data_IF_232307323057
#
_entry.id   IF_232307323057
#
_cell.length_a   1.000
_cell.length_b   1.000
_cell.length_c   1.000
_cell.angle_alpha   90.00
_cell.angle_beta   90.00
_cell.angle_gamma   90.00
#
_symmetry.space_group_name_H-M   'P 1'
#
loop_
_entity.id
_entity.type
_entity.pdbx_description
1 polymer ?
#
# COMPACT_ATOMS: atom_id res chain seq x y z
N UNK A 1 -23.40 13.21 6.40
CA UNK A 1 -22.83 13.88 7.52
C UNK A 1 -21.60 13.40 7.62
N UNK A 2 -20.16 13.92 8.04
CA UNK A 2 -18.83 13.80 7.86
C UNK A 2 -18.65 12.70 9.22
N UNK A 3 -18.10 11.80 8.91
CA UNK A 3 -17.78 10.48 9.34
C UNK A 3 -15.90 10.92 10.40
N UNK A 4 -16.28 10.84 11.75
CA UNK A 4 -15.38 11.17 12.70
C UNK A 4 -14.31 9.45 12.63
N UNK A 5 -13.18 9.85 12.07
CA UNK A 5 -12.51 8.59 12.61
C UNK A 5 -11.23 8.77 13.61
N UNK A 6 -11.52 7.89 14.65
CA UNK A 6 -10.51 7.55 15.83
C UNK A 6 -9.66 6.40 15.46
N UNK A 7 -8.25 6.72 15.08
CA UNK A 7 -7.11 5.53 14.83
C UNK A 7 -6.06 6.10 15.32
N UNK A 8 -5.65 5.69 15.84
CA UNK A 8 -3.72 5.50 16.66
C UNK A 8 -2.93 4.65 15.63
N UNK A 9 -1.28 5.05 15.94
CA UNK A 9 -0.40 5.01 15.53
C UNK A 9 -0.51 4.46 13.71
N UNK A 10 0.11 3.10 13.53
CA UNK A 10 0.63 2.86 12.29
C UNK A 10 -0.80 2.95 11.29
N UNK A 11 -1.95 2.21 11.25
CA UNK A 11 -3.36 2.57 10.97
C UNK A 11 -3.84 3.87 10.88
N UNK A 12 -3.47 5.00 11.73
CA UNK A 12 -3.45 6.95 10.81
C UNK A 12 -3.27 7.09 10.36
N UNK A 13 -2.14 6.56 9.88
CA UNK A 13 -0.98 7.22 8.58
C UNK A 13 -1.74 6.56 7.44
N UNK A 14 -3.07 5.47 7.23
CA UNK A 14 -3.28 5.70 6.09
C UNK A 14 -4.15 7.29 5.17
N UNK A 15 -4.82 7.89 6.67
CA UNK A 15 -5.09 8.99 6.21
C UNK A 15 -4.59 10.64 5.55
N UNK A 16 -3.54 10.47 5.87
CA UNK A 16 -2.09 10.90 5.12
C UNK A 16 -2.24 10.95 3.36
N UNK A 17 -2.13 9.14 3.68
CA UNK A 17 -1.75 9.00 1.96
C UNK A 17 -3.32 8.49 1.49
N UNK A 18 -4.12 8.99 1.76
CA UNK A 18 -5.31 9.17 1.10
C UNK A 18 -5.43 10.50 0.75
N UNK A 19 -4.98 11.11 1.69
CA UNK A 19 -5.35 13.11 1.72
C UNK A 19 -4.25 13.54 0.31
N UNK A 20 -3.13 12.97 0.60
CA UNK A 20 -2.09 13.24 -0.30
C UNK A 20 -2.54 13.20 -1.81
N UNK A 21 -3.04 12.25 -2.17
CA UNK A 21 -3.94 11.33 -3.63
C UNK A 21 -4.79 12.51 -4.06
N UNK A 22 -5.69 12.48 -2.68
CA UNK A 22 -7.04 13.04 -3.24
C UNK A 22 -6.66 14.85 -3.79
N UNK A 23 -5.47 15.20 -2.84
CA UNK A 23 -5.07 16.56 -3.01
C UNK A 23 -4.32 16.49 -4.22
N UNK A 24 -3.43 15.73 -5.07
CA UNK A 24 -2.68 15.18 -6.23
C UNK A 24 -4.10 15.56 -7.42
N UNK A 25 -4.72 14.78 -7.18
CA UNK A 25 -5.42 14.41 -8.26
C UNK A 25 -7.02 15.87 -8.57
N UNK A 26 -6.64 16.55 -7.63
CA UNK A 26 -7.50 18.02 -7.35
C UNK A 26 -7.07 19.05 -8.23
N UNK A 27 -5.32 18.52 -8.15
CA UNK A 27 -4.11 20.09 -8.34
C UNK A 27 -3.60 19.34 -9.97
N UNK A 28 -2.52 19.12 -9.63
CA UNK A 28 -1.80 18.62 -10.94
C UNK A 28 -2.39 17.31 -11.92
N UNK A 29 -3.07 16.67 -11.30
CA UNK A 29 -3.34 15.49 -11.77
C UNK A 29 -2.44 14.44 -12.23
N UNK A 30 -1.61 14.47 -11.70
CA UNK A 30 -0.44 13.54 -12.06
C UNK A 30 -0.99 11.98 -11.91
N UNK A 31 -2.00 12.29 -10.84
CA UNK A 31 -2.51 10.99 -10.36
C UNK A 31 -3.87 10.99 -10.56
N UNK A 32 -5.00 10.53 -10.69
CA UNK A 32 -6.59 10.49 -10.97
C UNK A 32 -6.68 9.64 -10.18
N UNK A 33 -7.77 10.14 -9.02
CA UNK A 33 -8.06 9.12 -7.73
C UNK A 33 -9.23 9.95 -7.48
N UNK A 34 -10.57 9.65 -8.19
CA UNK A 34 -11.39 10.24 -7.80
C UNK A 34 -12.31 9.41 -6.46
N UNK A 35 -11.93 8.45 -5.84
CA UNK A 35 -12.41 7.64 -4.81
C UNK A 35 -11.50 8.21 -3.85
N UNK A 36 -10.27 8.78 -3.52
CA UNK A 36 -9.79 9.36 -2.80
C UNK A 36 -10.58 10.83 -2.28
N UNK A 37 -10.65 11.56 -3.39
CA UNK A 37 -11.40 12.65 -3.36
C UNK A 37 -12.45 12.46 -2.63
N UNK A 38 -13.40 11.42 -2.77
CA UNK A 38 -14.94 11.31 -2.37
C UNK A 38 -14.98 10.85 -0.97
N UNK A 39 -13.51 10.29 -0.37
CA UNK A 39 -13.42 10.10 0.91
C UNK A 39 -12.83 11.16 1.50
N UNK A 40 -12.21 11.86 0.66
CA UNK A 40 -11.64 12.92 1.85
C UNK A 40 -13.03 14.24 1.67
N UNK A 41 -13.93 14.21 1.24
CA UNK A 41 -15.39 15.06 1.37
C UNK A 41 -16.18 14.57 2.55
N UNK A 42 -16.05 13.04 2.81
CA UNK A 42 -16.73 12.41 3.74
C UNK A 42 -16.24 11.93 5.56
N UNK A 43 -14.65 13.03 5.20
CA UNK A 43 -14.09 12.63 6.86
C UNK A 43 -14.08 13.98 7.58
N UNK A 44 -14.62 13.64 8.75
CA UNK A 44 -13.87 14.99 9.85
C UNK A 44 -12.63 14.68 10.16
N UNK A 45 -11.81 15.43 9.70
CA UNK A 45 -10.70 15.24 10.24
C UNK A 45 -9.54 16.56 9.59
N UNK A 46 -8.57 17.04 10.71
CA UNK A 46 -7.79 17.93 10.69
C UNK A 46 -6.47 17.58 9.57
N UNK A 47 -6.50 17.42 8.38
CA UNK A 47 -5.33 17.40 7.30
C UNK A 47 -4.07 18.52 7.58
N UNK A 48 -4.51 19.80 8.58
CA UNK A 48 -3.54 20.35 8.58
C UNK A 48 -1.98 20.49 8.77
N UNK A 49 -1.50 19.45 9.31
CA UNK A 49 0.02 18.52 9.38
C UNK A 49 0.16 17.88 7.86
N UNK A 50 -0.49 17.64 7.55
CA UNK A 50 -0.22 16.50 5.90
C UNK A 50 -0.30 17.67 5.02
N UNK A 51 -0.40 18.96 4.69
CA UNK A 51 -0.69 19.90 4.20
C UNK A 51 1.32 20.82 4.31
N UNK A 52 1.14 20.40 5.45
CA UNK A 52 2.82 21.07 5.81
C UNK A 52 3.88 20.49 5.33
N UNK A 53 3.38 19.06 5.45
CA UNK A 53 4.51 17.71 5.16
C UNK A 53 4.68 17.49 3.29
N UNK A 54 5.53 18.07 3.15
CA UNK A 54 5.45 18.17 1.37
C UNK A 54 6.42 17.05 0.69
N UNK A 55 7.28 16.64 2.34
CA UNK A 55 8.31 15.35 1.66
C UNK A 55 7.48 14.05 1.72
N UNK A 56 6.46 13.94 2.81
CA UNK A 56 5.59 13.03 2.92
C UNK A 56 4.83 12.57 1.50
N UNK A 57 4.29 14.07 1.45
CA UNK A 57 3.33 13.94 0.39
C UNK A 57 3.84 13.73 -1.32
N UNK A 58 4.91 14.16 -1.51
CA UNK A 58 5.78 13.88 -2.12
C UNK A 58 6.13 12.17 -2.70
N UNK A 59 6.73 12.08 -1.55
CA UNK A 59 7.24 10.17 -1.47
C UNK A 59 5.50 9.20 -1.78
N UNK A 60 4.21 9.77 -1.10
CA UNK A 60 2.93 9.31 -1.49
C UNK A 60 3.24 9.18 -3.04
N UNK A 61 2.60 10.19 -3.68
CA UNK A 61 2.46 10.93 -5.15
C UNK A 61 3.21 9.88 -5.96
N UNK A 62 5.12 9.83 -5.77
CA UNK A 62 6.24 9.26 -6.33
C UNK A 62 6.04 7.78 -6.29
N UNK A 63 5.64 6.83 -5.11
CA UNK A 63 5.12 5.96 -4.88
C UNK A 63 3.97 5.22 -5.73
N UNK A 64 2.59 6.02 -5.93
CA UNK A 64 1.79 5.31 -6.09
C UNK A 64 1.69 5.68 -7.57
N UNK A 65 2.26 6.96 -8.51
CA UNK A 65 2.87 6.83 -9.84
C UNK A 65 3.81 5.44 -9.88
N UNK A 66 4.72 5.41 -9.33
CA UNK A 66 5.33 4.25 -9.18
C UNK A 66 4.21 2.96 -9.40
N UNK A 67 4.17 2.37 -8.27
CA UNK A 67 3.18 0.93 -7.91
C UNK A 67 1.93 1.02 -9.10
N UNK A 68 1.34 2.08 -9.54
CA UNK A 68 0.10 1.70 -10.43
C UNK A 68 0.51 1.38 -11.91
N UNK A 69 2.22 2.06 -12.30
CA UNK A 69 2.71 1.72 -13.66
C UNK A 69 2.50 0.41 -13.53
N UNK A 70 3.71 0.07 -12.35
CA UNK A 70 4.07 -1.58 -12.79
C UNK A 70 2.54 -2.49 -12.50
N UNK A 71 1.91 -1.97 -11.56
CA UNK A 71 0.24 -2.84 -11.40
C UNK A 71 -0.40 -3.03 -12.72
N UNK A 72 -0.11 -2.09 -13.94
CA UNK A 72 -1.02 -1.96 -14.92
C UNK A 72 -0.16 -2.70 -15.64
N UNK A 73 1.05 -2.50 -16.10
CA UNK A 73 1.93 -3.16 -16.70
C UNK A 73 1.59 -5.12 -16.32
N UNK A 74 1.89 -5.27 -15.26
CA UNK A 74 1.71 -6.43 -14.58
C UNK A 74 0.35 -7.18 -15.41
N UNK A 75 -0.22 -6.26 -14.62
CA UNK A 75 -2.41 -7.09 -14.98
C UNK A 75 -2.20 -7.40 -16.85
N UNK A 76 -1.80 -6.14 -17.06
CA UNK A 76 -1.78 -6.23 -18.90
C UNK A 76 -1.29 -7.69 -19.55
N UNK A 77 -0.09 -8.17 -18.68
CA UNK A 77 0.49 -9.16 -19.17
C UNK A 77 0.47 -10.66 -18.64
N UNK A 78 -1.53 -10.34 -17.63
CA UNK A 78 -1.44 -11.69 -17.12
C UNK A 78 -3.00 -11.42 -16.61
N UNK A 79 -3.86 -11.82 -17.79
CA UNK A 79 -5.18 -11.38 -17.77
C UNK A 79 -5.51 -12.69 -16.64
N UNK A 80 -7.14 -11.95 -16.25
CA UNK A 80 -7.23 -12.82 -15.11
C UNK A 80 -6.80 -13.03 -13.81
N UNK A 81 -5.88 -12.34 -13.61
CA UNK A 81 -5.17 -12.40 -12.44
C UNK A 81 -5.68 -11.96 -11.04
N UNK A 82 -5.54 -12.42 -10.08
CA UNK A 82 -5.96 -12.12 -8.48
C UNK A 82 -5.00 -11.21 -7.91
N UNK A 83 -5.57 -9.89 -7.52
CA UNK A 83 -4.78 -9.27 -6.64
C UNK A 83 -4.63 -9.35 -5.42
N UNK A 84 -4.11 -9.54 -4.59
CA UNK A 84 -3.75 -9.34 -2.87
C UNK A 84 -3.06 -7.98 -2.62
N UNK A 85 -3.97 -6.81 -1.79
CA UNK A 85 -3.38 -5.68 -1.41
C UNK A 85 -3.28 -5.49 0.26
N UNK A 86 -2.04 -5.99 0.40
CA UNK A 86 -1.53 -6.33 1.90
C UNK A 86 -1.38 -4.98 2.75
N UNK A 87 -1.90 -4.96 3.60
CA UNK A 87 -1.71 -3.40 4.60
C UNK A 87 -2.64 -2.67 3.60
N UNK A 88 -3.86 -2.48 3.19
CA UNK A 88 -4.26 -1.78 2.17
C UNK A 88 -4.75 -0.44 2.77
N UNK A 89 -5.09 -0.35 3.82
CA UNK A 89 -5.61 1.11 4.55
C UNK A 89 -6.55 1.35 3.64
N UNK A 90 -6.55 2.63 3.50
CA UNK A 90 -7.19 3.35 2.24
C UNK A 90 -7.20 3.61 0.96
N UNK A 91 -5.98 2.43 0.89
CA UNK A 91 -5.95 2.61 -0.85
C UNK A 91 -6.74 2.03 -2.22
N UNK A 92 -7.38 2.74 -2.96
CA UNK A 92 -8.26 2.99 -3.66
C UNK A 92 -7.87 2.30 -5.22
N UNK A 93 -6.76 2.11 -4.80
CA UNK A 93 -5.89 1.11 -6.03
C UNK A 93 -6.73 0.39 -7.36
N UNK A 94 -7.69 -0.65 -6.60
CA UNK A 94 -8.65 -1.53 -6.85
C UNK A 94 -9.66 -0.74 -8.12
N UNK A 95 -10.03 0.45 -7.63
CA UNK A 95 -11.02 1.22 -8.42
C UNK A 95 -10.24 1.92 -10.03
N UNK A 96 -9.38 1.80 -10.01
CA UNK A 96 -8.29 2.80 -10.93
C UNK A 96 -7.51 1.49 -11.60
N UNK A 97 -7.81 0.29 -11.45
CA UNK A 97 -7.27 -0.56 -12.20
C UNK A 97 -7.82 -1.62 -12.38
N UNK A 98 -7.66 -2.17 -14.36
CA UNK A 98 -8.99 -3.26 -14.36
C UNK A 98 -7.57 -4.75 -15.10
N UNK A 99 -8.53 -5.48 -15.97
CA UNK A 99 -7.68 -6.95 -16.19
C UNK A 99 -7.69 -7.45 -14.67
N UNK A 100 -7.84 -7.46 -13.51
CA UNK A 100 -7.83 -8.58 -12.31
C UNK A 100 -9.20 -9.35 -12.85
N UNK A 101 -9.32 -10.65 -11.93
CA UNK A 101 -10.32 -11.18 -12.32
C UNK A 101 -11.32 -10.91 -10.61
N UNK A 102 -10.28 -10.88 -9.21
CA UNK A 102 -10.85 -10.32 -8.42
C UNK A 102 -9.94 -9.57 -7.73
N UNK A 103 -9.93 -8.31 -6.88
CA UNK A 103 -9.09 -7.73 -5.35
C UNK A 103 -9.26 -7.92 -4.43
N UNK A 104 -8.15 -8.83 -3.58
CA UNK A 104 -8.76 -8.66 -2.29
C UNK A 104 -7.94 -7.44 -1.60
N UNK A 105 -8.58 -6.99 -1.10
CA UNK A 105 -8.26 -5.91 0.24
C UNK A 105 -8.18 -6.38 1.77
N UNK A 106 -6.51 -6.34 2.33
CA UNK A 106 -6.13 -7.35 3.29
C UNK A 106 -5.70 -6.27 4.35
N UNK A 107 -6.11 -6.10 5.54
CA UNK A 107 -5.72 -4.99 6.52
C UNK A 107 -6.73 -5.56 7.99
N UNK A 108 -5.88 -5.13 9.17
CA UNK A 108 -5.92 -5.28 10.43
C UNK A 108 -7.61 -5.03 10.57
N UNK A 109 -8.46 -5.75 11.81
CA UNK A 109 -9.81 -5.89 11.96
C UNK A 109 -10.13 -4.34 11.98
N UNK A 110 -9.97 -3.38 12.54
CA UNK A 110 -9.83 -2.13 13.00
C UNK A 110 -9.69 -0.75 11.90
N UNK A 111 -8.55 -1.50 11.07
CA UNK A 111 -8.54 -0.74 10.00
C UNK A 111 -9.68 -1.17 8.93
N UNK A 112 -10.33 -2.51 8.70
CA UNK A 112 -11.12 -2.46 7.73
C UNK A 112 -12.59 -2.24 8.42
N UNK A 113 -12.96 -2.23 9.53
CA UNK A 113 -14.10 -1.42 9.87
C UNK A 113 -13.87 0.20 9.40
N UNK A 114 -13.34 0.49 9.40
CA UNK A 114 -13.26 2.28 8.56
C UNK A 114 -13.51 1.69 7.11
N UNK A 115 -12.49 0.78 6.55
CA UNK A 115 -12.65 1.22 5.42
C UNK A 115 -13.87 0.43 4.89
N UNK A 116 -14.37 -0.48 5.43
CA UNK A 116 -15.92 -0.83 4.96
C UNK A 116 -17.08 0.34 5.17
N UNK A 117 -17.07 1.23 5.85
CA UNK A 117 -17.71 2.52 5.96
C UNK A 117 -17.48 3.62 4.95
N UNK A 118 -16.51 3.73 4.52
CA UNK A 118 -15.72 4.81 3.48
C UNK A 118 -15.73 3.84 1.85
N UNK A 119 -15.22 2.73 1.84
CA UNK A 119 -15.17 2.20 0.86
C UNK A 119 -16.31 0.71 1.04
N UNK A 120 -17.87 0.88 0.71
CA UNK A 120 -18.08 -0.88 0.30
C UNK A 120 -18.34 -1.24 -0.89
N UNK A 121 -17.48 -2.31 -0.56
CA UNK A 121 -16.27 -3.20 -1.56
C UNK A 121 -17.41 -4.23 -2.26
N UNK A 122 -17.52 -4.87 -3.25
CA UNK A 122 -18.07 -5.72 -3.73
C UNK A 122 -18.10 -6.23 -4.97
N UNK A 123 -18.90 -7.37 -5.33
CA UNK A 123 -18.68 -8.14 -6.72
C UNK A 123 -17.50 -8.85 -6.43
N UNK A 124 -16.26 -7.77 -8.00
CA UNK A 124 -14.91 -8.36 -7.72
C UNK A 124 -14.04 -7.47 -6.64
N UNK A 125 -14.43 -7.03 -6.12
CA UNK A 125 -13.36 -6.71 -4.58
C UNK A 125 -13.78 -6.80 -3.24
N UNK A 126 -13.01 -7.93 -2.64
CA UNK A 126 -13.44 -7.93 -1.22
C UNK A 126 -12.29 -7.49 -0.43
N UNK A 127 -13.02 -7.88 1.27
CA UNK A 127 -11.66 -7.26 1.95
C UNK A 127 -11.67 -8.47 3.15
N UNK A 128 -10.80 -8.61 3.64
CA UNK A 128 -9.93 -9.63 4.56
C UNK A 128 -9.93 -8.96 5.64
N UNK A 129 -10.35 -8.67 7.17
CA UNK A 129 -9.84 -8.07 8.21
C UNK A 129 -9.02 -9.36 9.11
N UNK A 130 -7.55 -9.14 8.54
CA UNK A 130 -6.67 -10.17 9.40
C UNK A 130 -5.49 -9.46 9.53
N UNK A 131 -4.79 -10.10 10.46
CA UNK A 131 -3.18 -9.77 9.93
C UNK A 131 -2.79 -10.32 9.06
N UNK A 132 -1.62 -9.78 8.51
CA UNK A 132 -0.47 -10.17 7.12
C UNK A 132 0.15 -11.37 7.32
N UNK A 133 0.08 -11.19 8.85
CA UNK A 133 1.12 -12.59 9.67
C UNK A 133 0.10 -13.80 10.13
N UNK A 134 -1.14 -13.97 9.65
CA UNK A 134 -2.30 -15.44 10.00
C UNK A 134 -2.47 -15.90 8.31
N UNK A 135 -3.17 -16.71 8.49
CA UNK A 135 -3.84 -17.39 7.23
C UNK A 135 -4.31 -16.96 6.11
N UNK A 136 -4.50 -15.59 6.41
CA UNK A 136 -5.48 -15.26 5.11
C UNK A 136 -5.38 -15.85 4.01
N UNK A 137 -4.52 -16.35 3.46
CA UNK A 137 -4.55 -17.11 2.18
C UNK A 137 -5.77 -17.94 2.06
N UNK A 138 -6.29 -18.84 2.75
CA UNK A 138 -7.16 -19.56 3.41
C UNK A 138 -8.83 -18.79 2.75
N UNK A 139 -8.50 -17.69 2.37
CA UNK A 139 -9.68 -16.61 2.20
C UNK A 139 -10.07 -16.26 0.98
N UNK A 140 -9.50 -16.93 -0.02
CA UNK A 140 -8.76 -16.61 -1.25
C UNK A 140 -9.32 -18.25 -1.65
N UNK A 141 -10.42 -17.83 -2.43
CA UNK A 141 -10.70 -19.09 -3.11
C UNK A 141 -10.36 -19.49 -4.71
N UNK A 142 -9.39 -18.56 -5.54
CA UNK A 142 -9.15 -18.74 -6.75
C UNK A 142 -8.18 -19.63 -6.95
N UNK A 143 -7.94 -20.57 -7.93
CA UNK A 143 -6.25 -21.52 -7.71
C UNK A 143 -6.17 -21.45 -9.11
N UNK A 144 -5.27 -21.78 -9.59
CA UNK A 144 -4.46 -22.14 -10.50
C UNK A 144 -4.28 -20.41 -11.75
N UNK A 145 -4.49 -19.58 -10.79
CA UNK A 145 -4.19 -18.43 -11.85
C UNK A 145 -2.87 -17.37 -11.38
N UNK A 146 -2.67 -16.57 -12.44
CA UNK A 146 -1.73 -15.75 -12.23
C UNK A 146 -1.82 -14.79 -10.33
N UNK A 147 -1.18 -14.52 -9.67
CA UNK A 147 -1.30 -14.31 -8.10
C UNK A 147 -0.44 -12.71 -8.02
N UNK A 148 -1.06 -11.68 -8.32
CA UNK A 148 -0.02 -10.21 -7.35
C UNK A 148 -0.21 -9.73 -6.00
N UNK A 149 1.17 -10.05 -5.50
CA UNK A 149 0.49 -9.75 -3.66
C UNK A 149 1.07 -8.28 -4.26
N UNK A 150 0.71 -6.87 -3.21
CA UNK A 150 0.88 -5.54 -3.68
C UNK A 150 1.29 -5.50 -1.68
N UNK A 151 2.69 -4.98 -1.69
CA UNK A 151 2.92 -4.16 0.18
C UNK A 151 3.34 -2.95 -0.16
N UNK A 152 2.93 -2.38 0.11
CA UNK A 152 2.79 -0.52 -0.12
C UNK A 152 2.74 -0.15 1.44
N UNK A 153 3.36 0.56 2.08
CA UNK A 153 3.66 1.22 3.15
C UNK A 153 3.97 0.59 4.45
N UNK A 154 4.23 -0.30 4.60
CA UNK A 154 4.05 -1.54 5.75
C UNK A 154 5.13 -2.00 6.46
N UNK A 155 6.30 -2.39 5.48
CA UNK A 155 7.73 -3.36 5.75
C UNK A 155 8.76 -1.76 6.62
N UNK A 156 8.17 -0.91 6.77
CA UNK A 156 9.46 0.21 7.73
C UNK A 156 8.96 0.21 8.93
N UNK A 157 7.83 -0.46 8.96
CA UNK A 157 6.87 -0.36 10.19
C UNK A 157 7.01 -1.86 11.27
N UNK A 158 7.79 -2.82 10.51
CA UNK A 158 7.88 -4.09 10.90
C UNK A 158 9.35 -4.33 11.72
N UNK A 159 9.68 -6.02 12.39
CA UNK A 159 10.89 -5.80 12.15
C UNK A 159 11.43 -7.36 10.95
N UNK A 160 12.77 -7.56 11.05
CA UNK A 160 13.16 -8.53 9.95
C UNK A 160 11.87 -10.17 9.91
N UNK A 161 12.05 -10.18 11.01
CA UNK A 161 11.23 -11.35 11.59
C UNK A 161 9.62 -11.58 11.03
N UNK A 162 8.99 -10.39 11.53
CA UNK A 162 7.35 -10.20 10.84
C UNK A 162 7.51 -10.18 9.51
N UNK A 163 8.42 -9.68 8.24
CA UNK A 163 8.33 -9.61 7.28
C UNK A 163 8.65 -10.60 6.67
N UNK A 164 9.98 -11.44 7.21
CA UNK A 164 10.22 -12.88 6.69
C UNK A 164 8.45 -14.23 7.57
N UNK A 165 7.99 -13.89 8.32
CA UNK A 165 6.56 -14.23 8.50
C UNK A 165 5.47 -13.75 7.45
N UNK A 166 5.00 -12.58 7.01
CA UNK A 166 4.30 -12.28 6.02
C UNK A 166 5.04 -13.31 4.54
N UNK A 167 5.70 -13.08 3.94
CA UNK A 167 6.34 -13.59 2.92
C UNK A 167 6.47 -15.44 3.07
N UNK A 168 6.46 -15.98 4.14
CA UNK A 168 6.40 -17.40 4.76
C UNK A 168 4.76 -17.54 4.47
N UNK A 169 4.02 -16.74 5.20
CA UNK A 169 2.28 -16.86 4.41
C UNK A 169 2.41 -17.13 3.24
N UNK A 170 2.66 -16.06 2.09
CA UNK A 170 3.18 -15.63 0.79
C UNK A 170 3.33 -17.37 0.19
N UNK A 171 4.32 -17.69 0.18
CA UNK A 171 4.91 -19.27 -0.66
C UNK A 171 4.23 -20.19 -0.17
N UNK A 172 3.67 -20.38 1.27
CA UNK A 172 3.02 -21.22 1.55
C UNK A 172 1.74 -21.78 0.33
N UNK A 173 1.24 -20.24 0.28
CA UNK A 173 0.10 -20.63 -0.22
C UNK A 173 -0.26 -20.44 -1.61
N UNK A 174 0.77 -19.21 -2.73
CA UNK A 174 1.17 -18.56 -3.76
C UNK A 174 2.12 -18.68 -4.09
N UNK A 175 3.09 -19.96 -4.19
CA UNK A 175 4.60 -20.66 -4.34
C UNK A 175 4.77 -19.41 -5.57
N UNK A 176 3.69 -19.39 -6.53
CA UNK A 176 3.77 -18.55 -7.81
C UNK A 176 3.85 -17.21 -8.05
N UNK A 177 3.57 -16.49 -6.74
CA UNK A 177 2.71 -14.89 -6.51
C UNK A 177 4.12 -14.28 -7.11
N UNK A 178 3.92 -13.30 -8.24
CA UNK A 178 4.59 -11.84 -8.06
C UNK A 178 4.39 -10.83 -6.59
N UNK A 179 5.27 -10.83 -6.19
CA UNK A 179 5.30 -9.68 -4.98
C UNK A 179 5.82 -8.15 -5.25
N UNK A 180 5.27 -7.07 -5.00
CA UNK A 180 5.33 -6.01 -5.45
C UNK A 180 5.48 -5.07 -3.85
N UNK A 181 6.91 -4.92 -3.52
CA UNK A 181 6.90 -4.80 -2.01
C UNK A 181 7.59 -3.20 -1.98
N UNK A 182 7.20 -2.44 -1.19
CA UNK A 182 7.62 -1.27 -0.70
C UNK A 182 8.51 -1.32 0.34
N UNK A 183 9.74 -1.28 0.42
CA UNK A 183 11.13 -0.70 1.22
C UNK A 183 11.70 0.05 1.65
N UNK A 184 12.16 0.39 2.60
CA UNK A 184 13.04 1.63 3.03
C UNK A 184 14.20 1.61 2.86
N UNK A 185 15.18 2.49 2.82
CA UNK A 185 16.60 1.95 2.97
C UNK A 185 17.54 2.83 4.15
N UNK A 186 17.87 1.80 5.09
CA UNK A 186 18.54 1.60 6.49
C UNK A 186 18.66 2.88 7.13
N UNK A 187 19.45 3.58 6.26
CA UNK A 187 19.84 4.98 6.58
C UNK A 187 18.59 6.12 6.61
N UNK A 188 18.28 5.83 5.87
CA UNK A 188 16.29 6.98 5.42
C UNK A 188 15.67 6.78 6.86
N UNK A 189 15.42 5.21 7.23
CA UNK A 189 14.68 4.70 8.28
C UNK A 189 15.60 5.70 9.74
N UNK A 190 16.88 5.72 9.78
CA UNK A 190 17.66 6.39 11.05
C UNK A 190 17.46 7.52 10.87
N UNK A 191 17.14 8.50 9.64
CA UNK A 191 17.34 9.87 9.90
C UNK A 191 15.67 10.94 9.50
N UNK A 192 15.28 9.53 8.07
CA UNK A 192 13.58 10.58 7.93
C UNK A 192 12.60 10.37 9.52
N UNK A 193 12.09 11.72 9.74
CA UNK A 193 11.16 11.51 10.48
C UNK A 193 9.89 12.78 9.71
N UNK A 194 8.79 11.92 9.56
CA UNK A 194 7.68 12.66 9.02
C UNK A 194 6.64 12.93 9.92
N UNK A 195 6.61 14.40 10.24
CA UNK A 195 5.99 15.13 11.00
C UNK A 195 4.93 15.28 11.29
N UNK A 196 4.08 14.94 9.68
CA UNK A 196 2.76 14.24 9.85
C UNK A 196 1.91 13.17 10.57
N UNK A 197 2.94 12.06 10.99
CA UNK A 197 3.13 10.93 11.25
C UNK A 197 3.34 10.70 13.29
N UNK A 198 4.16 12.26 13.44
CA UNK A 198 4.67 12.29 14.65
C UNK A 198 3.35 12.14 16.03
N UNK A 199 2.05 12.57 15.52
CA UNK A 199 0.98 12.38 16.68
C UNK A 199 0.16 11.09 16.28
N UNK A 200 0.43 10.69 15.33
CA UNK A 200 0.58 8.99 15.26
C UNK A 200 1.36 8.14 15.95
N UNK A 201 2.36 8.57 17.13
CA UNK A 201 2.54 7.56 17.45
C UNK A 201 3.51 6.49 16.57
N UNK A 202 3.32 6.66 15.26
CA UNK A 202 3.93 4.91 14.57
C UNK A 202 5.92 5.72 14.13
N UNK A 203 6.53 4.95 13.81
CA UNK A 203 7.93 5.28 13.69
C UNK A 203 8.55 4.12 12.80
N UNK A 204 9.11 4.29 11.79
CA UNK A 204 10.10 3.51 11.03
C UNK A 204 11.15 3.03 12.01
N UNK A 205 11.00 1.54 12.03
CA UNK A 205 11.70 0.43 12.90
C UNK A 205 12.63 -0.30 11.81
N UNK A 206 12.50 -1.20 10.65
CA UNK A 206 13.38 -1.42 9.57
C UNK A 206 13.26 -0.67 8.33
N UNK A 207 14.34 -1.27 7.43
CA UNK A 207 14.56 -0.86 6.29
C UNK A 207 15.56 -1.88 5.85
N UNK A 208 16.12 -2.57 4.34
CA UNK A 208 16.91 -3.74 3.81
C UNK A 208 17.44 -2.65 2.84
N UNK A 209 18.77 -2.78 2.26
CA UNK A 209 19.53 -1.77 1.41
C UNK A 209 19.05 -1.81 0.07
N UNK A 210 18.43 -3.00 -0.23
CA UNK A 210 17.93 -3.05 -1.65
C UNK A 210 16.93 -4.31 -1.78
N UNK A 211 16.92 -4.51 -3.01
CA UNK A 211 15.96 -6.07 -3.32
C UNK A 211 16.50 -7.16 -3.49
N UNK A 212 17.97 -7.13 -3.80
CA UNK A 212 18.56 -8.45 -3.97
C UNK A 212 18.89 -8.42 -2.26
N UNK A 213 19.31 -7.79 -1.13
CA UNK A 213 19.20 -7.83 0.36
C UNK A 213 18.02 -7.92 0.77
N UNK A 214 17.23 -8.09 0.17
CA UNK A 214 15.26 -8.44 1.07
C UNK A 214 15.46 -10.11 0.32
N UNK A 215 15.51 -10.24 -1.24
CA UNK A 215 15.40 -11.58 -1.14
C UNK A 215 16.42 -12.69 -0.69
N UNK A 216 17.62 -12.27 -0.26
CA UNK A 216 18.64 -13.07 0.77
C UNK A 216 17.95 -13.51 1.83
N UNK A 217 17.04 -12.77 2.60
CA UNK A 217 16.49 -13.20 3.63
C UNK A 217 14.73 -14.19 3.36
N UNK A 218 14.67 -14.34 2.09
CA UNK A 218 13.33 -14.96 1.56
C UNK A 218 13.81 -16.07 1.39
N UNK A 219 13.89 -16.95 1.15
CA UNK A 219 14.83 -18.26 0.81
C UNK A 219 13.51 -19.16 -0.77
N UNK A 220 12.32 -18.81 -0.38
CA UNK A 220 11.44 -19.29 -1.54
C UNK A 220 11.19 -17.84 -2.78
N UNK A 221 11.84 -16.98 -2.29
CA UNK A 221 11.47 -15.81 -3.52
C UNK A 221 12.83 -15.22 -4.05
N UNK A 222 12.67 -15.13 -5.11
CA UNK A 222 13.70 -14.61 -6.16
C UNK A 222 13.65 -12.98 -6.29
N UNK A 223 14.62 -11.94 -6.39
CA UNK A 223 14.61 -10.84 -6.92
C UNK A 223 14.33 -10.68 -8.47
N UNK A 224 13.60 -9.89 -8.49
CA UNK A 224 13.54 -9.71 -10.37
C UNK A 224 14.00 -8.48 -10.37
N UNK A 225 13.26 -7.20 -9.85
CA UNK A 225 13.56 -6.09 -10.11
C UNK A 225 13.57 -4.80 -9.13
N UNK A 226 13.94 -3.54 -9.64
CA UNK A 226 13.79 -2.53 -8.30
C UNK A 226 13.69 -1.36 -9.25
N UNK A 227 12.59 -0.45 -8.65
CA UNK A 227 11.76 0.16 -8.84
C UNK A 227 12.59 1.75 -7.89
N UNK A 228 12.91 2.84 -8.53
CA UNK A 228 13.37 4.18 -7.24
C UNK A 228 11.75 5.17 -7.26
N UNK A 229 11.92 6.03 -5.98
CA UNK A 229 10.68 6.48 -5.69
C UNK A 229 11.49 7.49 -6.61
N UNK A 230 12.44 8.00 -7.02
CA UNK A 230 13.04 9.05 -7.83
C UNK A 230 12.37 8.83 -9.46
N UNK A 231 12.10 7.59 -10.29
CA UNK A 231 11.22 7.65 -11.18
C UNK A 231 9.67 8.44 -11.46
N UNK A 232 9.09 8.00 -9.75
CA UNK A 232 7.82 9.29 -9.65
C UNK A 232 7.88 10.54 -9.23
N UNK A 233 9.05 10.79 -8.61
CA UNK A 233 9.39 12.46 -8.96
C UNK A 233 9.62 12.73 -9.86
N UNK A 234 10.49 12.12 -10.93
CA UNK A 234 10.54 13.01 -12.34
C UNK A 234 9.37 12.95 -12.63
N UNK A 235 8.30 12.41 -12.54
CA UNK A 235 7.37 12.91 -13.33
C UNK A 235 6.56 14.20 -12.77
N UNK A 236 6.35 14.33 -11.83
CA UNK A 236 6.13 16.27 -11.80
C UNK A 236 6.37 16.84 -11.00
N UNK A 237 8.30 16.47 -10.85
CA UNK A 237 9.52 17.77 -10.29
C UNK A 237 10.85 17.46 -10.77
N UNK A 238 10.37 17.32 -12.23
CA UNK A 238 11.55 17.08 -13.53
C UNK A 238 12.85 18.14 -13.06
N UNK A 239 14.14 17.57 -12.69
CA UNK A 239 15.16 18.10 -12.57
C UNK A 239 15.65 19.44 -13.87
#
# INVERSE_FOLDING_TARGET
MKEKIRLSGVPETMLQTIYARAKESRGRGEIHDAKAEEIIEKLDYDFSLADKDTAMRSGVIARTIVLDRMTKEWLASHPGAVVVNIACGLDTRCYRMSGYAHWYNLDLPETMAVREKLLPESGTISQIAMSAMEDWGSKISEQNVPVLIVIEGLTMYLNAKDVQQIFAVISNRFPKATVFVETMNPMIVKRFKEKSIEGSHAKFTWGVKNGVALAALLPDFRFVEEHSLCEGMAVFAPV
#
